data_IF_274670487201
#
_entry.id   IF_274670487201
#
_cell.length_a   1.000
_cell.length_b   1.000
_cell.length_c   1.000
_cell.angle_alpha   90.00
_cell.angle_beta   90.00
_cell.angle_gamma   90.00
#
_symmetry.space_group_name_H-M   'P 1'
#
loop_
_entity.id
_entity.type
_entity.pdbx_description
1 polymer ?
#
# COMPACT_ATOMS: atom_id res chain seq x y z
N UNK A 1 3.00 -3.92 16.46
CA UNK A 1 3.35 -2.83 15.40
C UNK A 1 2.60 -1.68 15.64
N UNK A 2 1.75 -1.16 15.34
CA UNK A 2 0.99 -0.01 15.48
C UNK A 2 1.02 1.05 16.80
N UNK A 3 1.45 0.31 17.86
CA UNK A 3 1.10 0.75 19.06
C UNK A 3 3.15 0.87 18.93
N UNK A 4 3.91 0.33 18.70
CA UNK A 4 5.32 0.54 18.75
C UNK A 4 5.46 1.75 17.73
N UNK A 5 5.09 2.22 16.70
CA UNK A 5 5.47 3.18 16.26
C UNK A 5 4.88 4.55 17.03
N UNK A 6 3.99 4.59 17.59
CA UNK A 6 3.67 5.16 18.61
C UNK A 6 4.51 5.74 19.65
N UNK A 7 5.38 4.37 20.50
CA UNK A 7 6.14 4.28 21.88
C UNK A 7 7.55 4.94 21.12
N UNK A 8 7.73 4.48 20.08
CA UNK A 8 8.99 5.68 19.37
C UNK A 8 8.92 6.90 18.52
N UNK A 9 7.74 7.38 19.52
CA UNK A 9 7.88 8.88 19.03
C UNK A 9 6.84 9.14 17.71
N UNK A 10 6.32 8.18 17.18
CA UNK A 10 5.15 8.39 15.92
C UNK A 10 4.18 9.31 16.15
N UNK A 11 4.23 10.81 16.04
CA UNK A 11 2.63 11.40 17.19
C UNK A 11 1.84 11.00 15.68
N UNK A 12 1.61 11.34 14.89
CA UNK A 12 0.77 11.53 13.88
C UNK A 12 1.15 10.92 12.28
N UNK A 13 0.28 10.32 11.95
CA UNK A 13 0.06 9.86 10.62
C UNK A 13 -0.69 10.21 9.40
N UNK A 14 -0.24 11.09 8.81
CA UNK A 14 -1.33 11.98 7.65
C UNK A 14 -2.37 10.94 6.76
N UNK A 15 -1.17 10.03 6.21
CA UNK A 15 -1.28 9.24 5.18
C UNK A 15 -1.26 7.63 5.43
N UNK A 16 -2.04 6.37 5.28
CA UNK A 16 -1.78 5.07 5.54
C UNK A 16 -2.25 4.45 4.34
N UNK A 17 -1.21 3.53 3.56
CA UNK A 17 -2.05 3.20 2.57
C UNK A 17 -2.00 1.43 2.81
N UNK A 18 -3.03 0.73 2.68
CA UNK A 18 -3.81 -0.64 2.95
C UNK A 18 -3.98 -1.28 2.01
N UNK A 19 -3.67 -2.59 2.04
CA UNK A 19 -4.45 -2.95 1.11
C UNK A 19 -5.39 -3.80 1.15
N UNK A 20 -6.04 -2.75 1.71
CA UNK A 20 -7.79 -3.63 1.64
C UNK A 20 -7.98 -4.57 2.61
N UNK A 21 -7.33 -4.93 3.65
CA UNK A 21 -7.44 -6.16 4.68
C UNK A 21 -8.93 -5.71 5.80
N UNK A 22 -9.63 -6.19 5.87
CA UNK A 22 -10.90 -6.15 6.57
C UNK A 22 -10.49 -6.11 8.13
N UNK A 23 -10.67 -4.77 8.86
CA UNK A 23 -10.18 -4.16 9.90
C UNK A 23 -9.04 -3.93 10.22
N UNK A 24 -8.31 -4.30 9.28
CA UNK A 24 -7.00 -3.55 9.26
C UNK A 24 -6.65 -1.55 9.41
N UNK A 25 -8.04 -1.12 9.00
CA UNK A 25 -8.17 0.57 8.82
C UNK A 25 -8.97 0.67 10.16
N UNK A 26 -9.49 -0.23 10.74
CA UNK A 26 -10.61 0.26 12.34
C UNK A 26 -8.90 -0.33 13.25
N UNK A 27 -8.11 -1.13 12.81
CA UNK A 27 -6.60 -0.60 13.81
C UNK A 27 -6.08 0.27 14.07
N UNK A 28 -5.72 0.96 12.29
CA UNK A 28 -5.36 2.42 12.27
C UNK A 28 -6.07 3.43 13.05
N UNK A 29 -7.20 3.24 13.21
CA UNK A 29 -7.75 4.61 13.53
C UNK A 29 -7.98 4.39 15.16
N UNK A 30 -8.20 3.36 15.29
CA UNK A 30 -7.90 3.22 17.24
C UNK A 30 -6.44 4.04 17.75
N UNK A 31 -5.23 3.84 17.07
CA UNK A 31 -4.38 4.08 17.64
C UNK A 31 -3.69 5.44 17.07
N UNK A 32 -4.07 5.79 16.06
CA UNK A 32 -3.97 7.03 15.09
C UNK A 32 -5.45 7.87 14.43
N UNK A 33 -6.06 8.56 15.31
CA UNK A 33 -7.92 9.26 14.75
C UNK A 33 -7.75 9.90 13.32
N UNK A 34 -6.41 10.53 13.15
CA UNK A 34 -6.63 11.48 11.91
C UNK A 34 -6.26 11.18 10.51
N UNK A 35 -5.36 9.67 10.40
CA UNK A 35 -4.90 9.35 9.30
C UNK A 35 -6.08 8.77 7.94
N UNK A 36 -5.27 9.89 6.78
CA UNK A 36 -6.27 9.61 5.76
C UNK A 36 -6.49 7.84 5.42
N UNK A 37 -6.90 6.99 5.10
CA UNK A 37 -6.64 6.11 4.53
C UNK A 37 -6.77 5.54 3.10
N UNK A 38 -6.02 5.47 2.78
CA UNK A 38 -6.06 5.02 0.75
C UNK A 38 -5.60 3.30 0.33
N UNK A 39 -6.63 2.92 -0.31
CA UNK A 39 -5.78 2.00 -0.75
C UNK A 39 -4.36 1.74 -1.80
N UNK A 40 -4.09 0.95 -1.58
CA UNK A 40 -1.99 1.02 -1.68
C UNK A 40 -2.29 0.52 -3.32
N UNK A 41 -2.43 1.72 -4.34
CA UNK A 41 -2.29 1.55 -5.76
C UNK A 41 -1.29 0.42 -5.95
N UNK A 42 -0.26 0.28 -5.46
CA UNK A 42 1.00 -0.53 -5.90
C UNK A 42 0.22 -2.14 -5.33
N UNK A 43 -0.05 -2.43 -4.33
CA UNK A 43 -0.60 -3.68 -3.99
C UNK A 43 -2.14 -4.04 -4.76
N UNK A 44 -3.12 -2.75 -5.13
CA UNK A 44 -3.95 -2.89 -6.69
C UNK A 44 -3.56 -3.63 -7.74
N UNK A 45 -2.44 -2.97 -8.48
CA UNK A 45 -1.62 -3.28 -9.74
C UNK A 45 -0.82 -4.59 -9.20
N UNK A 46 -0.28 -5.27 -8.45
CA UNK A 46 0.68 -6.14 -8.39
C UNK A 46 -0.52 -7.03 -8.51
N UNK A 47 -1.71 -7.15 -7.51
CA UNK A 47 -2.83 -7.82 -7.38
C UNK A 47 -3.52 -7.93 -8.35
N UNK A 48 -3.63 -7.15 -9.77
CA UNK A 48 -4.50 -7.31 -11.10
C UNK A 48 -3.43 -7.79 -12.20
N UNK A 49 -1.80 -7.80 -11.71
CA UNK A 49 -0.96 -8.32 -12.76
C UNK A 49 -0.71 -9.86 -12.21
N UNK A 50 -1.54 -9.97 -11.37
CA UNK A 50 -1.12 -11.88 -10.94
C UNK A 50 -2.31 -12.33 -12.23
N UNK A 51 -3.11 -11.78 -12.30
CA UNK A 51 -4.29 -12.43 -13.28
C UNK A 51 -4.10 -12.43 -14.48
N UNK A 52 -3.04 -11.47 -15.23
CA UNK A 52 -2.65 -11.41 -16.28
C UNK A 52 -1.64 -12.83 -16.48
N UNK A 53 -1.56 -13.26 -17.94
CA UNK A 53 -0.84 -14.85 -18.34
C UNK A 53 0.79 -13.74 -18.86
N UNK A 54 1.60 -14.66 -18.13
CA UNK A 54 2.84 -13.61 -18.28
C UNK A 54 3.28 -13.57 -20.14
N UNK A 55 2.42 -13.65 -20.91
CA UNK A 55 2.47 -13.53 -22.32
C UNK A 55 1.90 -11.82 -22.54
N UNK A 56 0.93 -11.97 -21.61
CA UNK A 56 0.16 -10.28 -21.78
C UNK A 56 1.19 -9.69 -20.69
N UNK A 57 1.65 -10.18 -19.91
CA UNK A 57 2.68 -8.57 -19.08
C UNK A 57 2.80 -7.86 -19.39
N UNK A 58 3.82 -7.36 -20.76
CA UNK A 58 4.20 -6.47 -21.33
C UNK A 58 3.33 -5.07 -21.93
N UNK A 59 2.10 -5.96 -22.53
CA UNK A 59 0.93 -4.81 -22.74
C UNK A 59 0.54 -4.34 -21.85
N UNK A 60 0.00 -5.14 -20.48
CA UNK A 60 -0.85 -4.92 -19.54
C UNK A 60 0.13 -3.88 -18.86
N UNK A 61 1.10 -3.97 -18.83
CA UNK A 61 2.27 -3.16 -17.84
C UNK A 61 2.25 -1.53 -18.92
N UNK A 62 2.73 -1.83 -20.44
CA UNK A 62 2.85 -1.02 -21.10
C UNK A 62 2.74 0.54 -21.12
N UNK A 63 1.45 0.48 -20.00
CA UNK A 63 0.61 2.18 -19.92
C UNK A 63 1.44 2.39 -18.43
N UNK A 64 1.61 1.58 -17.80
CA UNK A 64 2.12 1.77 -16.12
C UNK A 64 3.52 2.61 -16.38
N UNK A 65 3.80 3.53 -15.65
CA UNK A 65 4.90 4.14 -15.37
C UNK A 65 5.69 3.11 -14.92
N UNK A 66 7.05 2.20 -14.41
CA UNK A 66 7.68 1.64 -14.00
C UNK A 66 8.82 2.32 -12.76
N UNK A 67 8.36 2.10 -11.53
CA UNK A 67 9.72 2.75 -11.08
C UNK A 67 10.82 1.99 -11.16
N UNK A 68 11.58 3.23 -11.58
CA UNK A 68 12.73 2.60 -11.59
C UNK A 68 13.60 1.97 -10.49
N UNK A 69 13.74 0.47 -10.72
CA UNK A 69 14.66 -0.19 -9.54
C UNK A 69 15.85 0.64 -9.26
N UNK A 70 16.28 1.40 -8.15
CA UNK A 70 17.45 1.37 -7.08
C UNK A 70 17.71 0.45 -7.63
N UNK A 71 19.42 0.42 -8.27
CA UNK A 71 19.95 -0.87 -7.84
C UNK A 71 21.24 -0.81 -6.78
N UNK A 72 20.86 -1.30 -5.89
CA UNK A 72 22.17 -1.89 -4.95
C UNK A 72 22.66 -2.44 -5.54
#
# INVERSE_FOLDING_TARGET
MLTELKTRGVQDILIACVDGLKGFPDAINSVFPQPHIQLCSIHMVRNSLKYVAWKGYKVATSGLRPRPKRRH
#
